data_IF_887945876863
#
_entry.id   IF_887945876863
#
_cell.length_a   1.000
_cell.length_b   1.000
_cell.length_c   1.000
_cell.angle_alpha   90.00
_cell.angle_beta   90.00
_cell.angle_gamma   90.00
#
_symmetry.space_group_name_H-M   'P 1'
#
loop_
_entity.id
_entity.type
_entity.pdbx_description
1 polymer ?
#
# COMPACT_ATOMS: atom_id res chain seq x y z
N UNK A 1 -5.41 -16.68 7.85
CA UNK A 1 -4.47 -15.92 7.00
C UNK A 1 -4.47 -14.64 7.27
N UNK A 2 -3.36 -13.69 7.75
CA UNK A 2 -3.37 -12.46 7.60
C UNK A 2 -2.53 -11.91 6.80
N UNK A 3 -3.00 -10.83 5.66
CA UNK A 3 -2.59 -9.86 5.01
C UNK A 3 -2.78 -8.75 5.90
N UNK A 4 -1.58 -7.98 5.48
CA UNK A 4 -1.22 -6.24 5.71
C UNK A 4 -0.55 -5.20 5.01
N UNK A 5 -0.91 -4.13 5.07
CA UNK A 5 -0.96 -2.95 3.92
C UNK A 5 -0.23 -1.73 4.28
N UNK A 6 -0.34 -1.13 3.74
CA UNK A 6 -0.39 0.24 3.95
C UNK A 6 -1.12 0.96 2.74
N UNK A 7 -1.11 2.19 3.44
CA UNK A 7 -1.83 3.25 2.46
C UNK A 7 -0.88 3.77 1.33
N UNK A 8 -1.81 3.41 0.07
CA UNK A 8 -0.94 3.28 -1.25
C UNK A 8 0.09 2.28 -1.70
N UNK A 9 0.20 1.47 -0.96
CA UNK A 9 0.65 -0.07 -1.61
C UNK A 9 -0.07 -1.20 -2.08
N UNK A 10 -1.29 -0.73 -2.57
CA UNK A 10 -2.39 -1.38 -3.37
C UNK A 10 -3.43 -2.03 -2.40
N UNK A 11 -3.38 -1.22 -1.80
CA UNK A 11 -4.67 -1.24 -0.10
C UNK A 11 -6.26 -1.71 -0.59
N UNK A 12 -6.52 -0.73 -1.85
CA UNK A 12 -7.67 -1.16 -2.73
C UNK A 12 -8.07 -2.53 -3.19
N UNK A 13 -6.86 -2.65 -4.02
CA UNK A 13 -7.02 -3.48 -5.14
C UNK A 13 -6.48 -5.30 -4.16
N UNK A 14 -5.83 -4.94 -3.49
CA UNK A 14 -5.49 -6.39 -2.27
C UNK A 14 -6.36 -6.47 -2.01
N UNK A 15 -7.06 -5.47 -1.29
CA UNK A 15 -8.46 -5.88 -0.20
C UNK A 15 -9.49 -6.48 -0.70
N UNK A 16 -10.04 -5.74 -2.62
CA UNK A 16 -10.77 -6.78 -3.25
C UNK A 16 -10.81 -8.07 -3.62
N UNK A 17 -9.61 -8.31 -3.92
CA UNK A 17 -8.54 -9.40 -4.47
C UNK A 17 -8.86 -10.20 -3.40
N UNK A 18 -8.50 -10.49 -2.30
CA UNK A 18 -8.49 -10.98 -0.91
C UNK A 18 -9.86 -10.92 -0.55
N UNK A 19 -10.77 -10.54 -0.28
CA UNK A 19 -12.45 -10.80 -0.10
C UNK A 19 -13.11 -11.45 -1.61
N UNK A 20 -12.45 -11.51 -2.09
CA UNK A 20 -13.14 -12.19 -3.80
C UNK A 20 -12.65 -13.47 -3.22
N UNK A 21 -11.58 -13.58 -2.96
CA UNK A 21 -10.95 -15.17 -2.40
C UNK A 21 -11.24 -15.82 -1.20
N UNK A 22 -12.35 -15.28 -0.51
CA UNK A 22 -12.91 -15.57 0.52
C UNK A 22 -14.57 -16.04 -0.34
N UNK A 23 -14.91 -15.06 -0.52
CA UNK A 23 -16.03 -15.40 -1.64
C UNK A 23 -15.88 -16.75 -2.09
N UNK A 24 -15.03 -17.07 -3.09
CA UNK A 24 -14.89 -18.05 -3.60
C UNK A 24 -14.40 -19.21 -3.10
N UNK A 25 -14.42 -19.39 -1.64
CA UNK A 25 -13.54 -20.35 -1.13
C UNK A 25 -14.65 -20.44 0.38
N UNK A 26 -15.75 -19.92 0.58
CA UNK A 26 -16.55 -19.98 1.66
C UNK A 26 -16.01 -19.64 2.85
N UNK A 27 -14.83 -18.26 3.22
CA UNK A 27 -14.21 -18.23 4.19
C UNK A 27 -14.89 -16.84 4.57
N UNK A 28 -15.07 -16.65 5.99
CA UNK A 28 -15.43 -15.35 6.68
C UNK A 28 -13.94 -14.28 6.37
N UNK A 29 -14.32 -12.73 6.55
CA UNK A 29 -13.21 -12.05 5.76
C UNK A 29 -13.50 -10.98 7.28
N UNK A 30 -12.04 -10.11 7.58
CA UNK A 30 -12.02 -9.20 8.94
C UNK A 30 -11.43 -7.92 7.85
N UNK A 31 -12.00 -7.13 7.35
CA UNK A 31 -11.14 -5.92 7.09
C UNK A 31 -11.20 -4.99 8.11
N UNK A 32 -9.86 -4.29 8.24
CA UNK A 32 -10.23 -2.57 8.97
C UNK A 32 -8.88 -2.08 8.76
N UNK A 33 -9.17 -0.63 8.46
CA UNK A 33 -8.37 0.79 8.24
C UNK A 33 -7.43 0.85 9.40
N UNK A 34 -7.23 0.34 10.34
CA UNK A 34 -6.84 0.43 11.55
C UNK A 34 -5.33 -0.67 11.88
N UNK A 35 -4.12 -0.91 11.27
CA UNK A 35 -3.41 -1.44 11.56
C UNK A 35 -2.81 -1.77 13.23
N UNK A 36 -3.22 -0.59 14.37
CA UNK A 36 -3.01 -1.05 15.36
C UNK A 36 -4.61 -1.81 15.94
N UNK A 37 -4.71 -2.95 15.67
CA UNK A 37 -5.59 -3.35 16.37
C UNK A 37 -5.10 -5.06 15.79
N UNK A 38 -5.39 -6.38 17.15
CA UNK A 38 -5.53 -7.81 16.91
C UNK A 38 -6.11 -8.12 15.49
N UNK A 39 -5.62 -8.96 14.95
CA UNK A 39 -6.62 -9.98 13.85
C UNK A 39 -7.68 -10.33 14.39
N UNK A 40 -8.78 -10.34 14.21
CA UNK A 40 -9.95 -10.95 14.49
C UNK A 40 -9.62 -12.44 14.91
N UNK A 41 -9.74 -13.23 15.45
CA UNK A 41 -9.96 -14.82 16.12
C UNK A 41 -11.18 -15.36 15.09
N UNK A 42 -12.20 -14.90 15.31
CA UNK A 42 -13.58 -15.19 14.74
C UNK A 42 -13.63 -15.27 13.04
N UNK A 43 -12.59 -14.88 12.41
CA UNK A 43 -12.35 -14.80 11.13
C UNK A 43 -11.05 -15.75 10.08
N UNK A 44 -11.62 -16.61 9.10
CA UNK A 44 -10.32 -16.88 8.31
C UNK A 44 -9.37 -16.33 7.89
N UNK A 45 -9.78 -15.35 7.59
CA UNK A 45 -8.77 -14.32 6.48
C UNK A 45 -8.90 -12.82 7.30
N UNK A 46 -8.33 -12.10 7.57
CA UNK A 46 -7.69 -10.75 7.71
C UNK A 46 -7.16 -10.24 7.21
N UNK A 47 -7.53 -8.71 6.72
CA UNK A 47 -6.96 -7.40 5.82
C UNK A 47 -6.79 -6.13 6.69
N UNK A 48 -5.64 -5.97 7.17
CA UNK A 48 -5.37 -4.83 8.09
C UNK A 48 -5.09 -3.50 7.19
N UNK A 49 -5.22 -2.88 6.67
CA UNK A 49 -4.21 -1.67 6.19
C UNK A 49 -3.89 -0.67 7.45
N UNK A 50 -3.10 0.53 6.70
CA UNK A 50 -2.22 1.26 7.52
C UNK A 50 -1.41 0.30 9.09
N UNK A 51 -0.97 -1.00 8.83
CA UNK A 51 -0.36 -1.75 9.58
C UNK A 51 0.69 -1.36 10.44
N UNK A 52 0.97 -1.59 12.07
CA UNK A 52 2.05 -1.34 12.73
C UNK A 52 2.98 -1.89 12.94
N UNK A 53 3.83 -2.27 12.72
CA UNK A 53 4.71 -3.50 12.93
C UNK A 53 4.92 -3.43 14.53
N UNK A 54 5.53 -2.45 15.06
CA UNK A 54 5.84 -3.14 16.35
C UNK A 54 4.60 -3.24 17.63
N UNK A 55 2.93 -3.11 16.91
CA UNK A 55 1.65 -3.44 17.64
C UNK A 55 1.75 -5.10 17.13
N UNK A 56 2.09 -5.27 15.27
CA UNK A 56 1.71 -6.82 15.40
C UNK A 56 2.51 -7.57 15.37
N UNK A 57 3.55 -7.16 16.23
CA UNK A 57 5.08 -8.34 16.94
C UNK A 57 4.17 -9.25 17.78
N UNK A 58 3.70 -7.99 18.56
CA UNK A 58 3.02 -8.49 19.66
C UNK A 58 2.03 -9.15 19.84
N UNK A 59 1.37 -9.46 18.69
CA UNK A 59 -0.08 -10.09 18.20
C UNK A 59 -0.44 -10.74 17.17
N UNK A 60 0.68 -10.92 16.47
CA UNK A 60 0.73 -12.15 15.56
C UNK A 60 1.86 -13.45 15.46
N UNK A 61 1.30 -14.53 16.09
CA UNK A 61 2.14 -15.67 16.28
C UNK A 61 1.95 -16.77 14.54
N UNK A 62 1.82 -16.49 13.75
CA UNK A 62 1.63 -16.97 12.76
C UNK A 62 2.24 -16.13 11.44
N UNK A 63 2.41 -16.58 10.35
CA UNK A 63 2.78 -16.20 8.85
C UNK A 63 1.79 -15.18 8.31
N UNK A 64 2.07 -13.96 8.37
CA UNK A 64 1.03 -12.90 7.69
C UNK A 64 2.44 -12.46 6.00
N UNK A 65 1.20 -12.41 5.34
CA UNK A 65 1.72 -11.48 4.02
C UNK A 65 1.81 -10.02 4.15
N UNK A 66 2.88 -9.58 3.79
CA UNK A 66 2.91 -7.89 4.28
C UNK A 66 3.20 -7.39 2.47
N UNK A 67 1.99 -6.85 2.20
CA UNK A 67 1.87 -5.65 0.99
C UNK A 67 2.09 -4.66 0.91
N UNK A 68 3.60 -4.52 0.55
CA UNK A 68 4.21 -3.41 -0.22
C UNK A 68 4.57 -2.55 -1.16
N UNK A 69 5.21 -1.49 -1.64
CA UNK A 69 5.14 -0.67 -2.91
C UNK A 69 6.40 0.33 -2.37
N UNK A 70 6.99 0.54 -3.83
CA UNK A 70 7.99 1.73 -3.84
C UNK A 70 7.68 2.69 -3.22
N UNK A 71 8.32 3.30 -2.24
CA UNK A 71 8.34 3.96 -1.35
C UNK A 71 8.22 5.51 -2.57
N UNK A 72 8.85 5.63 -3.48
CA UNK A 72 9.27 6.61 -4.61
C UNK A 72 7.28 6.55 -4.99
N UNK A 73 6.69 5.11 -5.39
CA UNK A 73 5.60 5.24 -5.93
C UNK A 73 4.39 5.72 -5.06
N UNK A 74 5.01 5.51 -3.95
CA UNK A 74 4.36 5.97 -2.38
C UNK A 74 3.77 7.43 -2.29
N UNK A 75 4.81 8.26 -2.40
CA UNK A 75 4.38 9.91 -1.92
C UNK A 75 4.27 10.27 -3.48
N UNK A 76 4.91 9.44 -4.13
CA UNK A 76 3.92 10.47 -5.68
C UNK A 76 2.67 9.69 -5.77
N UNK A 77 1.86 8.52 -5.25
CA UNK A 77 0.39 8.19 -5.09
C UNK A 77 -0.24 9.09 -4.16
N UNK A 78 0.68 9.68 -3.27
CA UNK A 78 -0.06 9.76 -2.32
C UNK A 78 -0.46 11.61 -2.24
N UNK A 79 0.44 11.77 -3.09
CA UNK A 79 0.15 13.52 -3.31
C UNK A 79 -1.26 13.88 -4.22
N UNK A 80 -1.07 12.98 -5.28
CA UNK A 80 -2.46 13.40 -6.01
C UNK A 80 -3.90 13.13 -5.41
N UNK A 81 -3.41 12.01 -4.87
CA UNK A 81 -5.03 10.98 -3.94
C UNK A 81 -5.00 11.92 -2.60
N UNK A 82 -4.50 12.26 -2.09
CA UNK A 82 -4.52 13.53 -1.23
C UNK A 82 -5.08 14.94 -1.08
N UNK A 83 -4.74 15.01 -2.93
CA UNK A 83 -5.15 16.67 -3.60
C UNK A 83 -6.31 16.45 -4.13
N UNK A 84 -7.01 15.44 -4.40
CA UNK A 84 -7.85 15.19 -5.48
C UNK A 84 -8.71 13.90 -5.17
N UNK A 85 -8.17 12.53 -5.41
CA UNK A 85 -9.26 11.66 -5.51
C UNK A 85 -9.44 11.08 -4.24
N UNK A 86 -8.91 11.37 -3.42
CA UNK A 86 -9.41 10.63 -1.77
C UNK A 86 -10.62 11.35 -1.27
N UNK A 87 -11.21 10.59 -0.57
CA UNK A 87 -12.40 10.66 -0.12
C UNK A 87 -12.12 11.74 0.84
N UNK A 88 -12.60 13.12 1.01
CA UNK A 88 -12.86 13.88 2.48
C UNK A 88 -13.60 13.20 3.24
N UNK A 89 -13.70 13.05 4.39
CA UNK A 89 -14.80 12.89 5.44
C UNK A 89 -14.40 13.61 6.63
N UNK A 90 -15.60 13.55 7.28
CA UNK A 90 -15.70 14.41 8.12
C UNK A 90 -14.76 13.95 10.12
N UNK A 91 -14.82 12.21 9.57
CA UNK A 91 -14.19 11.39 10.45
C UNK A 91 -12.44 11.61 10.25
N UNK A 92 -12.27 12.31 8.81
CA UNK A 92 -10.70 12.35 8.81
C UNK A 92 -10.30 13.79 8.73
N UNK A 93 -10.29 14.51 9.99
CA UNK A 93 -9.86 15.77 9.62
C UNK A 93 -8.33 16.18 9.81
N UNK A 94 -7.67 15.20 9.66
CA UNK A 94 -6.37 15.27 8.94
C UNK A 94 -5.98 15.21 7.86
N UNK A 95 -6.67 14.68 6.89
CA UNK A 95 -6.57 14.85 5.27
C UNK A 95 -7.55 15.80 4.98
N UNK A 96 -8.50 16.37 5.57
CA UNK A 96 -9.07 17.69 5.37
C UNK A 96 -7.62 18.66 5.47
N UNK A 97 -7.57 19.26 6.66
CA UNK A 97 -6.01 19.63 6.59
C UNK A 97 -5.47 19.50 6.07
N UNK A 98 -4.63 18.50 5.71
CA UNK A 98 -3.55 18.08 4.60
C UNK A 98 -3.87 18.82 3.34
N UNK A 99 -5.07 18.20 2.55
CA UNK A 99 -5.98 18.55 1.50
C UNK A 99 -5.54 20.50 1.28
N UNK A 100 -5.87 21.09 2.38
CA UNK A 100 -5.90 22.64 2.46
C UNK A 100 -4.67 23.01 2.07
N UNK A 101 -3.55 22.42 2.79
CA UNK A 101 -2.59 22.49 2.79
C UNK A 101 -1.94 22.63 0.89
N UNK A 102 -1.95 21.42 0.40
CA UNK A 102 -1.80 21.04 -1.03
C UNK A 102 -2.42 21.98 -1.80
N UNK A 103 -3.58 22.91 -1.57
CA UNK A 103 -4.54 23.55 -2.27
C UNK A 103 -3.59 25.12 -2.43
N UNK A 104 -2.86 24.87 -1.53
CA UNK A 104 -1.71 26.52 -1.30
C UNK A 104 -0.53 26.31 -1.92
N UNK A 105 0.15 25.09 -1.75
CA UNK A 105 1.32 24.86 -2.09
C UNK A 105 1.16 25.11 -3.64
N UNK A 106 2.88 25.43 -4.05
CA UNK A 106 3.45 24.75 -5.66
C UNK A 106 3.42 23.09 -5.53
N UNK A 107 3.09 22.66 -6.87
CA UNK A 107 3.11 20.73 -7.11
C UNK A 107 4.85 20.51 -6.60
N UNK A 108 5.63 21.31 -6.52
CA UNK A 108 7.10 21.00 -5.79
C UNK A 108 6.97 20.97 -4.17
N UNK A 109 6.24 22.10 -3.42
CA UNK A 109 6.00 22.03 -2.19
C UNK A 109 5.12 21.30 -1.87
N UNK A 110 4.04 20.88 -2.50
CA UNK A 110 2.91 19.84 -2.24
C UNK A 110 3.52 18.61 -1.88
N UNK A 111 4.21 18.24 -2.77
CA UNK A 111 4.80 16.46 -2.99
C UNK A 111 5.96 16.52 -1.77
N UNK A 112 6.88 17.64 -1.12
CA UNK A 112 7.52 17.69 -0.14
C UNK A 112 6.73 17.47 1.13
N UNK A 113 5.51 18.11 1.56
CA UNK A 113 4.77 18.66 2.52
C UNK A 113 3.73 16.76 2.73
N UNK A 114 3.76 16.31 1.32
CA UNK A 114 3.17 14.82 1.44
C UNK A 114 4.25 14.13 1.56
N UNK A 115 5.42 14.04 1.58
CA UNK A 115 6.13 13.06 2.42
C UNK A 115 6.38 12.68 3.72
N UNK A 116 6.52 14.34 4.16
CA UNK A 116 6.39 14.92 5.67
C UNK A 116 4.85 13.77 6.61
N UNK A 117 3.74 14.55 5.72
CA UNK A 117 2.59 13.80 6.06
C UNK A 117 2.37 12.36 5.93
N UNK A 118 3.37 11.05 5.12
CA UNK A 118 2.96 10.21 5.17
C UNK A 118 4.18 9.71 5.80
N UNK A 119 5.20 10.24 6.37
CA UNK A 119 6.24 10.21 7.19
C UNK A 119 6.11 10.18 9.20
N UNK A 120 4.58 10.13 9.28
CA UNK A 120 3.86 10.65 10.80
C UNK A 120 3.63 9.19 11.17
N UNK A 121 3.73 9.00 12.34
CA UNK A 121 3.45 8.17 13.23
C UNK A 121 1.91 7.98 13.65
N UNK A 122 1.21 9.33 13.53
CA UNK A 122 0.12 9.35 14.25
C UNK A 122 -0.71 9.71 12.67
N UNK A 123 -0.98 9.04 11.72
CA UNK A 123 -1.81 9.40 10.53
C UNK A 123 -3.08 9.06 10.35
N UNK A 124 -3.78 7.92 11.14
CA UNK A 124 -4.82 7.42 11.22
C UNK A 124 -5.32 6.60 12.22
N UNK A 125 -5.82 7.36 13.45
CA UNK A 125 -5.88 6.78 14.56
C UNK A 125 -4.92 6.23 15.27
N UNK A 126 -3.69 6.76 15.40
CA UNK A 126 -2.83 5.88 16.09
C UNK A 126 -1.84 5.13 15.29
N UNK A 127 -2.32 4.59 13.85
CA UNK A 127 -1.30 4.28 13.19
C UNK A 127 -0.85 4.88 12.15
N UNK A 128 0.26 4.17 11.78
CA UNK A 128 1.53 5.26 11.28
C UNK A 128 1.31 5.46 9.33
N UNK A 129 1.97 6.59 9.17
CA UNK A 129 1.43 6.50 7.79
C UNK A 129 2.51 5.80 7.11
N UNK A 130 2.10 5.98 5.67
CA UNK A 130 2.61 5.06 5.18
C UNK A 130 4.24 4.82 4.83
N UNK A 131 4.81 6.03 5.04
CA UNK A 131 6.51 5.77 4.72
C UNK A 131 6.76 5.47 6.00
N UNK A 132 6.43 6.08 7.49
CA UNK A 132 6.64 5.72 8.61
C UNK A 132 6.35 4.15 8.71
N UNK A 133 5.62 3.06 8.49
CA UNK A 133 5.05 1.99 8.64
C UNK A 133 6.35 1.33 7.27
N UNK A 134 6.70 1.75 6.15
CA UNK A 134 7.96 1.16 5.81
C UNK A 134 8.87 1.39 6.17
N UNK A 135 9.30 2.59 7.15
CA UNK A 135 10.65 2.27 7.45
C UNK A 135 10.62 1.25 8.98
N UNK A 136 9.48 1.13 9.56
CA UNK A 136 9.55 1.30 11.09
C UNK A 136 9.36 -1.17 10.47
N UNK A 137 9.43 -1.00 9.62
CA UNK A 137 8.95 -2.50 9.59
C UNK A 137 10.40 -3.06 9.71
N UNK A 138 10.52 -4.22 10.46
CA UNK A 138 11.81 -5.33 10.35
C UNK A 138 11.43 -6.33 9.14
N UNK A 139 11.84 -6.52 8.07
CA UNK A 139 11.78 -7.22 7.00
C UNK A 139 12.65 -8.48 7.36
N UNK A 140 13.05 -8.82 7.86
CA UNK A 140 14.12 -9.89 8.23
C UNK A 140 12.87 -10.71 9.56
N UNK A 141 11.68 -10.56 10.09
CA UNK A 141 11.09 -11.15 10.67
C UNK A 141 9.88 -11.91 9.53
N UNK A 142 10.58 -13.42 9.81
CA UNK A 142 10.16 -14.38 8.93
C UNK A 142 8.63 -14.46 9.32
N UNK A 143 8.09 -14.32 9.97
CA UNK A 143 6.72 -14.20 10.31
C UNK A 143 5.88 -13.25 9.21
N UNK A 144 6.62 -12.19 8.41
CA UNK A 144 5.98 -11.28 7.75
C UNK A 144 6.43 -11.71 6.50
N UNK A 145 5.87 -12.46 5.41
CA UNK A 145 6.19 -12.25 4.02
C UNK A 145 6.13 -11.45 3.36
N UNK A 146 7.34 -10.76 2.95
CA UNK A 146 7.30 -9.64 2.01
C UNK A 146 6.62 -9.91 0.65
N UNK A 147 5.42 -9.02 -0.03
CA UNK A 147 5.28 -9.10 -1.61
C UNK A 147 5.18 -7.71 -1.76
N UNK A 148 5.57 -7.54 -3.24
CA UNK A 148 5.50 -6.03 -3.61
C UNK A 148 4.72 -5.90 -4.98
N UNK A 149 3.88 -4.71 -4.51
CA UNK A 149 3.07 -4.39 -5.70
C UNK A 149 2.90 -4.63 -6.97
N UNK A 150 4.34 -4.60 -7.08
CA UNK A 150 4.93 -4.39 -8.03
C UNK A 150 4.78 -5.86 -9.02
N UNK A 151 5.23 -6.98 -8.19
CA UNK A 151 4.72 -7.97 -8.24
C UNK A 151 3.69 -8.92 -8.76
N UNK A 152 2.57 -7.97 -8.95
CA UNK A 152 1.15 -8.07 -8.91
C UNK A 152 1.12 -8.58 -10.75
N UNK A 153 1.58 -7.30 -11.74
CA UNK A 153 1.62 -7.47 -12.85
C UNK A 153 0.02 -7.89 -13.44
N UNK A 154 0.31 -8.84 -13.97
CA UNK A 154 -1.21 -9.51 -14.60
C UNK A 154 -1.97 -11.05 -13.79
N UNK A 155 -0.96 -11.21 -12.79
CA UNK A 155 -1.12 -12.34 -11.92
C UNK A 155 -0.66 -11.94 -10.80
N UNK A 156 -1.65 -11.30 -9.93
CA UNK A 156 -1.76 -11.20 -8.36
C UNK A 156 -1.71 -12.40 -7.73
N UNK A 157 -3.12 -13.45 -8.46
CA UNK A 157 -3.10 -14.69 -8.04
C UNK A 157 -1.35 -15.74 -7.77
N UNK A 158 -0.78 -15.63 -8.35
CA UNK A 158 0.80 -16.39 -8.54
C UNK A 158 1.26 -15.27 -7.39
N UNK A 159 1.31 -13.91 -6.75
CA UNK A 159 1.89 -13.48 -6.62
C UNK A 159 1.52 -13.32 -4.50
N UNK A 160 0.44 -13.67 -4.52
CA UNK A 160 -0.02 -13.57 -3.24
C UNK A 160 -0.18 -15.55 -2.89
N UNK A 161 -0.45 -16.46 -3.98
CA UNK A 161 -0.28 -17.83 -3.58
C UNK A 161 1.03 -18.37 -2.80
N UNK A 162 2.16 -17.89 -3.89
CA UNK A 162 3.59 -18.03 -3.37
C UNK A 162 3.82 -17.46 -1.89
N UNK A 163 3.31 -16.68 -1.40
CA UNK A 163 3.81 -15.63 -0.22
C UNK A 163 2.64 -16.37 0.73
N UNK A 164 1.37 -17.04 0.51
CA UNK A 164 0.84 -17.46 1.20
C UNK A 164 1.47 -19.04 1.67
N UNK A 165 1.76 -19.80 0.82
CA UNK A 165 2.47 -21.40 0.71
C UNK A 165 1.27 -21.86 0.96
N UNK A 166 2.07 -22.75 1.94
CA UNK A 166 0.69 -23.63 2.78
C UNK A 166 -0.24 -23.60 3.35
N UNK A 167 -0.33 -22.21 3.21
CA UNK A 167 -1.70 -21.57 4.17
C UNK A 167 -2.67 -21.39 3.07
N UNK A 168 -2.53 -21.43 1.42
CA UNK A 168 -2.88 -21.06 0.53
C UNK A 168 -3.20 -22.49 -0.82
N UNK A 169 -2.82 -23.05 -0.31
CA UNK A 169 -1.99 -24.46 -1.49
C UNK A 169 -3.62 -24.96 -1.64
N UNK A 170 -4.41 -25.23 -1.11
CA UNK A 170 -5.69 -25.60 -1.48
C UNK A 170 -6.96 -24.79 -1.40
N UNK A 171 -6.31 -23.01 -1.67
CA UNK A 171 -7.30 -22.19 -1.95
C UNK A 171 -7.68 -22.28 -3.30
N UNK A 172 -8.71 -21.92 -4.00
CA UNK A 172 -9.26 -21.55 -5.01
C UNK A 172 -9.08 -19.88 -5.21
N UNK A 173 -7.64 -19.47 -5.73
CA UNK A 173 -7.47 -17.82 -5.79
C UNK A 173 -8.13 -17.43 -7.31
N UNK A 174 -9.05 -16.52 -6.69
CA UNK A 174 -10.14 -15.26 -7.72
C UNK A 174 -8.83 -15.16 -9.33
N UNK A 175 -9.45 -15.27 -10.21
CA UNK A 175 -9.25 -14.98 -11.65
C UNK A 175 -8.19 -13.54 -11.76
N UNK A 176 -7.18 -13.54 -11.63
CA UNK A 176 -6.07 -12.19 -11.95
C UNK A 176 -6.68 -11.49 -12.93
N UNK A 177 -7.10 -12.06 -13.84
CA UNK A 177 -7.54 -10.59 -15.06
C UNK A 177 -8.57 -9.73 -14.56
N UNK A 178 -9.65 -10.25 -13.80
CA UNK A 178 -10.25 -9.04 -13.19
C UNK A 178 -10.00 -7.87 -12.29
N UNK A 179 -8.19 -7.99 -11.59
CA UNK A 179 -7.79 -7.41 -10.99
C UNK A 179 -6.48 -6.84 -11.24
N UNK A 180 -6.60 -6.42 -12.46
CA UNK A 180 -5.72 -5.42 -13.52
C UNK A 180 -5.63 -4.55 -13.26
N UNK A 181 -4.68 -3.52 -13.60
CA UNK A 181 -5.40 -2.05 -13.94
C UNK A 181 -5.77 -1.61 -14.36
N UNK A 182 -5.79 -2.05 -15.78
CA UNK A 182 -6.80 -2.59 -16.73
C UNK A 182 -8.25 -2.39 -16.50
N UNK A 183 -8.40 -3.60 -15.77
CA UNK A 183 -9.85 -3.64 -15.51
C UNK A 183 -10.02 -2.99 -14.14
N UNK A 184 -9.30 -2.68 -13.53
CA UNK A 184 -9.74 -1.70 -12.14
C UNK A 184 -10.11 -0.31 -12.40
N UNK A 185 -9.33 0.25 -13.46
CA UNK A 185 -9.67 1.53 -13.85
C UNK A 185 -10.28 1.87 -15.06
N UNK A 186 -11.38 0.43 -15.79
CA UNK A 186 -12.15 0.81 -16.64
C UNK A 186 -11.46 0.92 -18.24
N UNK A 187 -10.81 0.17 -18.07
CA UNK A 187 -10.32 -0.38 -19.67
C UNK A 187 -9.02 0.56 -20.08
N UNK A 188 -8.17 1.70 -18.82
CA UNK A 188 -7.36 2.48 -19.26
C UNK A 188 -5.73 1.58 -19.04
N UNK A 189 -5.05 2.13 -20.05
CA UNK A 189 -3.40 1.50 -20.30
C UNK A 189 -2.88 2.54 -18.96
N UNK A 190 -1.56 1.74 -18.77
CA UNK A 190 -0.69 1.97 -17.77
C UNK A 190 -0.44 3.45 -18.34
N UNK A 191 0.13 4.64 -17.83
CA UNK A 191 0.40 5.68 -18.16
C UNK A 191 -0.83 6.74 -18.75
N UNK A 192 -1.81 5.97 -18.66
CA UNK A 192 -2.99 7.42 -19.09
C UNK A 192 -3.41 8.30 -18.26
N UNK A 193 -3.58 8.73 -18.06
CA UNK A 193 -3.69 9.02 -16.51
C UNK A 193 -5.32 9.83 -16.04
N UNK A 194 -5.85 9.73 -15.31
CA UNK A 194 -7.20 10.13 -14.63
C UNK A 194 -7.07 10.81 -13.31
N UNK A 195 -6.87 12.11 -13.22
CA UNK A 195 -6.56 13.05 -11.73
C UNK A 195 -7.74 12.44 -10.82
N UNK A 196 -9.03 12.53 -11.32
CA UNK A 196 -10.02 11.74 -10.24
C UNK A 196 -10.17 10.43 -9.66
N UNK A 197 -9.44 9.57 -10.30
CA UNK A 197 -9.02 8.19 -10.14
C UNK A 197 -8.46 7.56 -9.28
N UNK A 198 -8.47 6.65 -7.80
CA UNK A 198 -7.70 5.95 -7.11
C UNK A 198 -6.65 5.37 -7.99
N UNK A 199 -7.34 5.03 -9.02
CA UNK A 199 -6.00 4.05 -10.32
C UNK A 199 -5.91 5.66 -11.06
N UNK A 200 -4.96 6.29 -10.64
CA UNK A 200 -4.46 7.56 -11.22
C UNK A 200 -3.93 7.41 -13.06
N UNK A 201 -2.68 7.02 -13.24
CA UNK A 201 -1.61 6.06 -14.14
C UNK A 201 -1.15 4.86 -14.37
N UNK A 202 -1.15 4.04 -13.06
CA UNK A 202 -0.11 2.71 -13.48
C UNK A 202 0.42 2.27 -14.18
N UNK A 203 1.72 3.61 -13.99
CA UNK A 203 3.30 3.91 -14.66
C UNK A 203 3.55 3.70 -13.12
N UNK A 204 4.78 2.74 -13.55
CA UNK A 204 5.84 2.05 -11.77
C UNK A 204 6.89 3.14 -12.19
N UNK A 205 7.50 3.51 -13.22
CA UNK A 205 8.46 4.64 -12.95
C UNK A 205 8.27 5.99 -13.02
N UNK A 206 6.88 6.45 -13.54
CA UNK A 206 6.38 7.91 -13.41
C UNK A 206 6.50 8.92 -12.25
N UNK A 207 7.43 8.39 -10.90
CA UNK A 207 7.69 9.21 -9.99
C UNK A 207 9.37 9.71 -10.67
N UNK A 208 10.05 9.11 -11.34
CA UNK A 208 10.86 9.74 -12.05
C UNK A 208 10.91 11.03 -12.15
N UNK A 209 10.05 10.91 -13.27
CA UNK A 209 9.66 13.00 -14.04
C UNK A 209 8.77 13.56 -13.08
N UNK A 210 7.95 12.72 -12.21
CA UNK A 210 6.84 13.62 -11.25
C UNK A 210 7.62 14.03 -9.93
N UNK A 211 7.99 13.49 -9.52
CA UNK A 211 8.66 13.96 -7.59
C UNK A 211 9.95 14.37 -8.33
N UNK A 212 10.11 15.99 -6.82
CA UNK A 212 10.95 16.74 -7.18
C UNK A 212 12.32 15.87 -7.00
N UNK A 213 13.45 16.82 -7.43
CA UNK A 213 14.89 15.91 -6.84
C UNK A 213 15.16 15.76 -5.63
N UNK A 214 14.95 16.62 -5.12
CA UNK A 214 14.67 16.38 -3.39
C UNK A 214 14.06 15.38 -2.45
N UNK A 215 12.85 15.18 -3.02
CA UNK A 215 12.04 13.73 -2.86
C UNK A 215 12.69 12.91 -3.31
N UNK A 216 13.27 12.70 -4.74
CA UNK A 216 13.92 11.47 -4.93
C UNK A 216 14.95 11.08 -3.83
N UNK A 217 16.04 12.09 -3.86
CA UNK A 217 16.82 12.28 -2.48
C UNK A 217 16.67 11.40 -1.04
N UNK A 218 16.20 12.06 -0.54
CA UNK A 218 15.45 11.86 0.83
C UNK A 218 14.98 10.21 0.89
N UNK A 219 14.24 10.40 -0.14
CA UNK A 219 13.45 8.85 0.03
C UNK A 219 14.04 7.74 -0.30
N UNK A 220 15.82 8.10 -1.20
CA UNK A 220 16.59 7.05 -1.47
C UNK A 220 17.45 7.08 -0.49
N UNK A 221 17.62 7.88 0.32
CA UNK A 221 18.80 8.06 1.80
C UNK A 221 18.15 7.57 2.75
N UNK A 222 16.35 7.80 3.49
CA UNK A 222 15.99 7.69 4.29
C UNK A 222 15.70 6.48 4.11
N UNK A 223 15.28 5.41 3.00
CA UNK A 223 14.63 4.04 2.91
C UNK A 223 15.56 2.98 1.65
N UNK A 224 16.96 3.47 1.85
CA UNK A 224 17.96 2.91 1.16
C UNK A 224 18.07 1.50 1.50
N UNK A 225 17.92 0.75 3.14
CA UNK A 225 18.04 -0.71 2.81
C UNK A 225 16.80 -1.39 2.32
N UNK A 226 15.63 -0.26 2.50
CA UNK A 226 14.59 -1.49 2.10
C UNK A 226 14.64 -1.52 0.11
N UNK A 227 14.89 -0.50 -0.69
CA UNK A 227 15.50 -0.24 -1.67
C UNK A 227 16.01 -1.13 -2.07
N UNK A 228 17.34 -0.65 -1.54
CA UNK A 228 18.69 -2.34 -1.87
C UNK A 228 18.08 -3.69 -1.79
N UNK A 229 16.92 -3.88 -1.25
CA UNK A 229 16.69 -5.17 -1.34
C UNK A 229 15.73 -5.39 -1.86
N UNK A 230 14.41 -4.10 -1.91
CA UNK A 230 13.57 -4.48 -2.74
C UNK A 230 13.00 -3.80 -3.87
N UNK A 231 13.73 -3.14 -4.31
CA UNK A 231 13.52 -1.86 -5.71
C UNK A 231 14.72 -1.41 -5.84
N UNK A 232 15.83 -2.50 -6.28
CA UNK A 232 17.21 -1.73 -6.77
C UNK A 232 17.81 -0.72 -8.17
N UNK A 233 16.79 -1.04 -8.67
CA UNK A 233 16.14 -0.22 -9.80
C UNK A 233 15.79 1.59 -9.50
N UNK A 234 15.05 1.45 -8.33
CA UNK A 234 14.89 2.78 -8.17
C UNK A 234 16.24 3.62 -7.49
N UNK A 235 17.46 3.15 -7.28
CA UNK A 235 18.49 3.75 -6.74
C UNK A 235 19.19 3.90 -7.97
N UNK A 236 19.21 3.62 -9.12
CA UNK A 236 19.90 3.93 -10.59
C UNK A 236 19.29 5.11 -11.00
N UNK A 237 19.75 6.10 -11.59
CA UNK A 237 19.36 7.11 -12.15
C UNK A 237 18.80 7.02 -13.60
#
# INVERSE_FOLDING_TARGET
MLFVTHHKCASTLSGRYVKQLCLDNDLTFYGSPRGNRPPSPDHDVNFLSNASYPFLTEHVARRAIHIIRNPLNVAQSAYYSHLRSHPVKKTLPMLVAQRRVLEQCSPEEGKMLTVVFCERNDFFHLTPGPLCGLRQWDYDDNRFVTVRMEDYGDRIDLALSRAAAEQGADLKWPDASAFTFKAMSGGRAPGVVDENSPYRSGHPDAWRTELPRGVIIYIREHFRPLLERFYPDSLAD
#
